data_IF_333194435639
#
_entry.id   IF_333194435639
#
_cell.length_a   1.000
_cell.length_b   1.000
_cell.length_c   1.000
_cell.angle_alpha   90.00
_cell.angle_beta   90.00
_cell.angle_gamma   90.00
#
_symmetry.space_group_name_H-M   'P 1'
#
loop_
_entity.id
_entity.type
_entity.pdbx_description
1 polymer ?
#
# COMPACT_ATOMS: atom_id res chain seq x y z
N UNK A 1 29.28 0.38 -9.03
CA UNK A 1 28.57 1.29 -7.43
C UNK A 1 27.17 1.66 -7.98
N UNK A 2 26.81 2.53 -8.78
CA UNK A 2 26.17 3.23 -9.73
C UNK A 2 24.75 2.09 -9.89
N UNK A 3 25.47 1.04 -10.99
CA UNK A 3 24.62 0.44 -11.31
C UNK A 3 23.70 -0.82 -10.62
N UNK A 4 24.20 -0.91 -9.66
CA UNK A 4 23.68 -1.96 -8.72
C UNK A 4 22.75 -0.96 -7.73
N UNK A 5 23.21 0.07 -7.21
CA UNK A 5 21.87 1.25 -6.57
C UNK A 5 20.78 1.49 -7.73
N UNK A 6 21.04 1.50 -9.03
CA UNK A 6 19.87 2.29 -9.99
C UNK A 6 19.17 1.09 -10.38
N UNK A 7 19.77 -0.80 -10.33
CA UNK A 7 18.63 -1.36 -10.07
C UNK A 7 18.02 -1.81 -8.71
N UNK A 8 18.42 -1.47 -8.14
CA UNK A 8 17.65 -1.71 -6.89
C UNK A 8 16.26 -0.49 -6.57
N UNK A 9 16.49 0.26 -7.08
CA UNK A 9 15.88 1.98 -6.81
C UNK A 9 14.57 1.16 -7.73
N UNK A 10 15.26 1.12 -9.62
CA UNK A 10 13.85 0.57 -9.82
C UNK A 10 12.96 -0.38 -9.17
N UNK A 11 13.49 -1.66 -8.66
CA UNK A 11 13.19 -2.89 -8.27
C UNK A 11 12.13 -2.27 -7.38
N UNK A 12 12.44 -1.18 -6.22
CA UNK A 12 11.80 -0.56 -5.24
C UNK A 12 10.66 -0.06 -5.76
N UNK A 13 11.03 0.96 -6.70
CA UNK A 13 9.99 1.57 -7.56
C UNK A 13 8.69 0.69 -8.19
N UNK A 14 9.31 -0.47 -8.67
CA UNK A 14 8.70 -1.41 -9.89
C UNK A 14 7.14 -2.10 -8.26
N UNK A 15 8.06 -2.90 -7.18
CA UNK A 15 7.26 -3.71 -5.88
C UNK A 15 6.73 -2.21 -5.42
N UNK A 16 6.78 -1.03 -5.11
CA UNK A 16 5.61 -0.11 -4.54
C UNK A 16 4.62 0.24 -5.43
N UNK A 17 5.41 0.21 -6.79
CA UNK A 17 3.68 0.45 -7.77
C UNK A 17 2.91 -0.51 -8.11
N UNK A 18 3.10 -1.91 -7.57
CA UNK A 18 2.50 -2.89 -8.04
C UNK A 18 1.89 -2.98 -6.70
N UNK A 19 2.08 -3.30 -5.21
CA UNK A 19 1.44 -2.81 -3.95
C UNK A 19 0.58 -2.01 -4.05
N UNK A 20 0.63 -0.84 -4.44
CA UNK A 20 -0.44 0.46 -4.48
C UNK A 20 -1.43 0.08 -5.12
N UNK A 21 -1.01 -0.43 -6.27
CA UNK A 21 -2.28 -0.40 -7.46
C UNK A 21 -3.23 -2.21 -6.30
N UNK A 22 -2.28 -3.27 -5.98
CA UNK A 22 -2.97 -4.08 -5.66
C UNK A 22 -3.90 -3.58 -4.49
N UNK A 23 -2.93 -2.99 -3.30
CA UNK A 23 -4.28 -2.50 -2.40
C UNK A 23 -4.72 -1.79 -2.73
N UNK A 24 -4.85 -0.70 -3.23
CA UNK A 24 -6.09 0.32 -4.28
C UNK A 24 -7.21 -0.52 -4.08
N UNK A 25 -7.01 -1.74 -5.42
CA UNK A 25 -8.23 -2.49 -5.69
C UNK A 25 -8.45 -3.56 -4.79
N UNK A 26 -8.11 -3.81 -4.29
CA UNK A 26 -8.50 -4.72 -3.11
C UNK A 26 -9.66 -4.17 -2.51
N UNK A 27 -9.08 -2.33 -1.88
CA UNK A 27 -9.64 -1.99 -1.23
C UNK A 27 -11.27 -1.60 -1.76
N UNK A 28 -11.45 -0.64 -3.24
CA UNK A 28 -12.37 -0.85 -3.62
C UNK A 28 -13.27 -1.55 -4.14
N UNK A 29 -13.03 -2.88 -3.99
CA UNK A 29 -13.53 -4.07 -4.13
C UNK A 29 -14.13 -4.23 -2.57
N UNK A 30 -13.61 -3.95 -1.77
CA UNK A 30 -14.40 -4.32 -0.56
C UNK A 30 -15.29 -3.04 0.17
N UNK A 31 -14.93 -1.80 -0.64
CA UNK A 31 -15.82 -0.84 -0.27
C UNK A 31 -17.07 -0.95 -1.13
N UNK A 32 -16.87 -1.64 -1.88
CA UNK A 32 -18.47 -2.24 -3.39
C UNK A 32 -19.23 -3.24 -2.32
N UNK A 33 -18.41 -4.25 -1.60
CA UNK A 33 -18.78 -5.23 -0.93
C UNK A 33 -19.71 -5.44 0.16
N UNK A 34 -19.18 -4.48 0.84
CA UNK A 34 -19.71 -3.43 1.94
C UNK A 34 -20.80 -2.79 1.62
N UNK A 35 -21.07 -1.87 0.28
CA UNK A 35 -21.74 -1.24 -0.19
C UNK A 35 -22.99 -1.72 -0.72
N UNK A 36 -22.75 -3.41 -1.33
CA UNK A 36 -23.80 -4.07 -1.85
C UNK A 36 -24.34 -4.88 -0.26
N UNK A 37 -23.80 -5.08 0.55
CA UNK A 37 -24.23 -5.64 2.09
C UNK A 37 -25.13 -4.91 2.66
N UNK A 38 -25.04 -3.37 2.87
CA UNK A 38 -25.65 -2.41 3.24
C UNK A 38 -27.00 -2.70 2.20
N UNK A 39 -27.16 -2.54 0.93
CA UNK A 39 -28.22 -3.08 0.30
C UNK A 39 -29.00 -3.99 0.50
N UNK A 40 -28.62 -5.30 0.56
CA UNK A 40 -29.19 -5.84 0.69
C UNK A 40 -30.13 -6.18 1.71
N UNK A 41 -29.94 -5.60 2.90
CA UNK A 41 -30.50 -5.49 3.96
C UNK A 41 -30.46 -4.25 4.86
N UNK A 42 -30.69 -3.04 4.44
CA UNK A 42 -31.45 -1.78 4.71
C UNK A 42 -31.65 -1.54 6.26
N UNK A 43 -32.53 -2.37 6.40
CA UNK A 43 -33.05 -2.93 7.88
C UNK A 43 -32.27 -3.40 9.24
N UNK A 44 -31.38 -3.98 8.24
CA UNK A 44 -30.24 -4.64 9.42
C UNK A 44 -29.40 -3.77 10.50
N UNK A 45 -29.95 -2.74 10.55
CA UNK A 45 -29.18 -1.21 11.56
C UNK A 45 -27.57 -1.50 11.62
N UNK A 46 -27.03 -1.34 12.43
CA UNK A 46 -25.79 -1.06 12.77
C UNK A 46 -25.01 -2.19 12.27
N UNK A 47 -25.26 -3.46 12.47
CA UNK A 47 -24.76 -4.43 12.19
C UNK A 47 -24.53 -5.06 10.39
N UNK A 48 -25.23 -4.25 9.56
CA UNK A 48 -25.44 -4.82 8.75
C UNK A 48 -23.71 -4.00 7.99
N UNK A 49 -22.97 -4.89 7.31
CA UNK A 49 -21.98 -3.98 6.48
C UNK A 49 -20.81 -4.19 7.63
N UNK A 50 -20.54 -4.17 8.69
CA UNK A 50 -20.03 -3.88 9.77
C UNK A 50 -18.40 -4.66 9.55
N UNK A 51 -18.84 -6.46 9.32
CA UNK A 51 -18.08 -7.07 9.09
C UNK A 51 -17.32 -6.77 8.09
N UNK A 52 -17.91 -6.47 6.75
CA UNK A 52 -17.63 -6.05 5.63
C UNK A 52 -16.43 -5.31 5.92
N UNK A 53 -16.41 -4.37 6.31
CA UNK A 53 -16.03 -2.92 6.31
C UNK A 53 -14.83 -2.77 7.58
N UNK A 54 -15.21 -3.79 8.65
CA UNK A 54 -13.86 -4.25 9.59
C UNK A 54 -12.66 -5.29 8.60
N UNK A 55 -13.24 -6.16 7.90
CA UNK A 55 -12.00 -7.15 6.89
C UNK A 55 -11.74 -6.31 5.77
N UNK A 56 -12.75 -5.02 5.13
CA UNK A 56 -12.10 -4.29 4.28
C UNK A 56 -10.85 -3.35 5.09
N UNK A 57 -10.78 -2.86 6.14
CA UNK A 57 -9.91 -2.18 7.03
C UNK A 57 -8.62 -3.21 7.17
N UNK A 58 -8.77 -4.68 7.63
CA UNK A 58 -8.12 -5.04 7.77
C UNK A 58 -7.04 -5.46 7.05
N UNK A 59 -7.91 -5.80 5.80
CA UNK A 59 -7.11 -6.50 4.18
C UNK A 59 -6.32 -5.43 3.89
N UNK A 60 -6.45 -3.68 4.27
CA UNK A 60 -5.84 -2.92 3.48
C UNK A 60 -4.76 -2.74 4.48
N UNK A 61 -4.90 -2.30 5.63
CA UNK A 61 -3.70 -2.31 6.69
C UNK A 61 -2.62 -3.16 6.26
N UNK A 62 -3.03 -4.68 6.03
CA UNK A 62 -2.01 -5.89 6.55
C UNK A 62 -1.34 -5.81 5.05
N UNK A 63 -2.61 -5.60 4.06
CA UNK A 63 -1.83 -5.97 2.61
C UNK A 63 -0.56 -5.06 1.94
N UNK A 64 -0.77 -3.83 2.45
CA UNK A 64 0.84 -2.89 1.83
C UNK A 64 1.77 -3.89 2.42
N UNK A 65 2.26 -3.88 3.98
CA UNK A 65 3.60 -4.31 4.84
C UNK A 65 3.92 -5.29 3.85
N UNK A 66 2.92 -6.40 3.57
CA UNK A 66 3.24 -7.96 3.01
C UNK A 66 3.66 -7.89 1.53
N UNK A 67 2.73 -6.88 0.91
CA UNK A 67 3.33 -7.04 -0.98
C UNK A 67 5.02 -6.17 -0.89
N UNK A 68 5.11 -5.41 0.19
CA UNK A 68 6.27 -4.64 -0.26
C UNK A 68 7.25 -5.17 0.47
N UNK A 69 7.34 -5.94 1.85
CA UNK A 69 8.26 -7.54 1.67
C UNK A 69 8.53 -8.58 0.84
N UNK A 70 7.05 -8.87 0.63
CA UNK A 70 6.97 -9.71 -0.42
C UNK A 70 7.75 -9.63 -1.64
N UNK A 71 7.28 -8.75 -1.85
CA UNK A 71 7.93 -7.97 -4.02
C UNK A 71 9.42 -8.01 -3.57
N UNK A 72 9.59 -7.45 -2.61
CA UNK A 72 11.08 -7.61 -2.33
C UNK A 72 11.91 -8.26 -1.87
N UNK A 73 11.60 -9.52 -1.61
CA UNK A 73 12.04 -10.67 -1.39
C UNK A 73 11.79 -11.44 -2.45
N UNK A 74 11.00 -11.46 -3.11
CA UNK A 74 10.99 -12.08 -4.46
C UNK A 74 12.24 -11.58 -5.69
N UNK A 75 12.40 -10.10 -5.31
CA UNK A 75 13.62 -10.02 -6.32
C UNK A 75 15.06 -9.97 -5.79
N UNK A 76 15.13 -10.91 -4.86
CA UNK A 76 16.00 -11.65 -4.13
C UNK A 76 16.85 -9.73 -3.19
N UNK A 77 16.40 -8.70 -2.72
CA UNK A 77 16.36 -8.01 -1.71
C UNK A 77 16.36 -8.12 -0.69
N UNK A 78 17.55 -7.83 0.32
CA UNK A 78 17.19 -7.73 1.69
C UNK A 78 17.28 -6.38 2.76
N UNK A 79 17.24 -6.39 3.52
CA UNK A 79 17.71 -5.27 4.20
C UNK A 79 16.39 -3.84 3.92
N UNK A 80 14.92 -4.53 3.62
CA UNK A 80 14.16 -3.39 3.10
C UNK A 80 12.77 -3.23 4.15
N UNK A 81 13.88 -3.08 5.60
CA UNK A 81 12.74 -2.43 7.02
C UNK A 81 11.88 -1.70 6.56
N UNK A 82 13.29 -0.35 6.25
CA UNK A 82 12.72 1.23 6.07
C UNK A 82 11.42 0.56 4.71
N UNK A 83 11.48 0.45 3.79
CA UNK A 83 10.73 0.47 2.89
C UNK A 83 9.20 0.06 3.56
N UNK A 84 9.29 -0.97 4.10
CA UNK A 84 8.32 -1.56 4.60
C UNK A 84 7.59 -1.02 5.38
N UNK A 85 8.30 -0.39 6.76
CA UNK A 85 7.43 0.64 7.80
C UNK A 85 7.06 1.99 7.35
N UNK A 86 8.06 2.65 6.45
CA UNK A 86 8.13 3.74 6.24
C UNK A 86 6.81 4.24 4.96
N UNK A 87 6.85 2.89 3.82
CA UNK A 87 5.86 2.91 2.89
C UNK A 87 4.74 2.47 4.03
N UNK A 88 4.52 1.38 4.41
CA UNK A 88 3.16 1.66 4.96
C UNK A 88 2.35 2.27 5.33
N UNK A 89 3.45 3.32 6.66
CA UNK A 89 2.88 4.90 7.10
C UNK A 89 2.56 5.48 6.16
N UNK A 90 2.96 6.16 5.41
CA UNK A 90 2.58 6.77 4.04
C UNK A 90 1.73 6.06 4.16
N UNK A 91 1.57 4.69 3.51
CA UNK A 91 -0.15 4.16 2.85
C UNK A 91 -1.27 4.51 3.39
N UNK A 92 -0.73 4.78 4.83
CA UNK A 92 -2.13 4.80 5.89
C UNK A 92 -2.61 6.12 5.69
N UNK A 93 -1.60 7.00 5.78
CA UNK A 93 -1.61 8.64 5.21
C UNK A 93 -2.50 8.82 4.24
N UNK A 94 -2.20 8.07 3.08
CA UNK A 94 -2.81 8.56 1.50
C UNK A 94 -4.04 7.86 1.77
N UNK A 95 -4.48 6.67 2.32
CA UNK A 95 -5.80 6.25 2.35
C UNK A 95 -6.67 6.57 3.05
N UNK A 96 -5.97 7.71 3.62
CA UNK A 96 -6.80 8.53 4.70
C UNK A 96 -7.64 10.29 4.17
N UNK A 97 -6.32 10.78 3.27
CA UNK A 97 -6.53 11.99 2.22
C UNK A 97 -7.71 11.22 1.14
N UNK A 98 -7.60 10.20 0.28
CA UNK A 98 -8.55 8.93 -0.58
C UNK A 98 -10.03 9.07 -0.30
N UNK A 99 -9.75 8.57 1.21
CA UNK A 99 -10.66 8.47 1.85
C UNK A 99 -12.25 10.29 1.96
N UNK A 100 -11.29 10.89 2.51
CA UNK A 100 -11.87 12.32 2.58
C UNK A 100 -12.50 13.44 1.81
N UNK A 101 -12.28 12.70 0.29
CA UNK A 101 -12.19 13.89 -0.49
C UNK A 101 -12.49 13.13 -2.51
N UNK A 102 -13.52 13.61 -2.86
CA UNK A 102 -13.72 12.85 -4.30
C UNK A 102 -12.35 13.63 -4.74
N UNK A 103 -11.69 12.28 -4.98
CA UNK A 103 -10.37 12.43 -5.29
C UNK A 103 -10.38 11.89 -7.20
N UNK A 104 -10.21 12.65 -7.62
CA UNK A 104 -10.32 12.19 -9.07
C UNK A 104 -9.20 11.38 -9.52
N UNK A 105 -9.26 10.30 -10.80
CA UNK A 105 -8.92 9.19 -10.62
C UNK A 105 -7.87 9.30 -11.43
N UNK A 106 -7.27 10.47 -11.71
CA UNK A 106 -5.92 11.50 -12.25
C UNK A 106 -5.26 11.33 -11.13
N UNK A 107 -5.62 11.90 -9.99
CA UNK A 107 -5.02 12.60 -8.44
C UNK A 107 -4.58 11.52 -7.86
N UNK A 108 -5.34 10.13 -7.61
CA UNK A 108 -5.30 8.68 -7.45
C UNK A 108 -4.24 8.18 -8.05
N UNK A 109 -3.84 8.25 -9.59
CA UNK A 109 -2.95 7.91 -9.58
C UNK A 109 -1.40 8.47 -9.85
N UNK A 110 -1.47 9.97 -9.74
CA UNK A 110 -0.52 10.88 -8.91
C UNK A 110 -0.15 10.62 -7.79
N UNK A 111 -1.02 10.00 -6.74
CA UNK A 111 -0.49 9.65 -5.50
C UNK A 111 0.31 8.20 -5.54
N UNK A 112 -0.22 7.64 -6.20
CA UNK A 112 0.43 5.85 -6.39
C UNK A 112 1.50 6.22 -6.91
N UNK A 113 1.78 6.87 -8.30
CA UNK A 113 2.95 7.46 -8.63
C UNK A 113 4.20 8.01 -7.75
N UNK A 114 3.44 8.51 -7.07
CA UNK A 114 4.51 9.72 -6.33
C UNK A 114 5.04 8.53 -5.31
N UNK A 115 4.22 7.25 -4.82
CA UNK A 115 4.14 6.25 -3.84
C UNK A 115 5.63 5.82 -4.03
N UNK A 116 4.61 5.52 -5.70
CA UNK A 116 6.21 4.38 -5.78
C UNK A 116 7.53 4.83 -6.31
N UNK A 117 7.55 5.81 -6.47
CA UNK A 117 8.58 6.97 -6.58
C UNK A 117 9.96 6.67 -5.14
N UNK A 118 8.74 7.11 -4.49
CA UNK A 118 9.64 7.36 -2.50
C UNK A 118 9.58 5.80 -2.31
N UNK A 119 8.86 4.94 -2.84
CA UNK A 119 9.66 3.27 -2.39
C UNK A 119 10.53 2.92 -2.92
N UNK A 120 10.79 3.53 -4.45
CA UNK A 120 11.98 3.73 -4.59
C UNK A 120 13.51 4.10 -4.24
N UNK A 121 13.32 5.30 -3.66
CA UNK A 121 14.07 6.01 -2.73
C UNK A 121 14.51 5.37 -1.59
N UNK A 122 13.21 5.00 -0.74
CA UNK A 122 13.33 3.88 0.71
C UNK A 122 14.12 3.01 0.31
N UNK A 123 13.90 2.53 -1.02
CA UNK A 123 14.53 0.80 -0.97
C UNK A 123 15.87 1.08 -0.85
N UNK A 124 16.97 2.18 -1.22
CA UNK A 124 17.91 2.73 -1.34
C UNK A 124 18.86 2.58 -0.01
N UNK A 125 17.71 2.84 1.04
CA UNK A 125 18.72 2.69 2.50
C UNK A 125 18.73 1.28 2.61
N UNK A 126 20.35 1.37 3.36
CA UNK A 126 20.57 -0.34 3.98
C UNK A 126 21.52 0.55 5.58
N UNK A 127 20.67 0.25 6.44
CA UNK A 127 21.19 0.57 7.94
C UNK A 127 23.06 0.12 7.32
N UNK A 128 23.69 0.83 7.35
CA UNK A 128 24.85 0.53 8.29
C UNK A 128 25.44 -0.25 9.23
N UNK A 129 25.73 -1.43 9.43
CA UNK A 129 26.18 -1.94 10.78
C UNK A 129 27.35 -0.74 11.58
N UNK A 130 26.83 -0.62 13.17
CA UNK A 130 28.00 -0.25 13.74
C UNK A 130 29.18 -0.43 13.90
N UNK A 131 30.28 0.50 13.45
CA UNK A 131 31.29 0.00 13.76
C UNK A 131 31.75 -0.30 14.73
N UNK A 132 32.90 -1.39 15.51
CA UNK A 132 33.18 -1.77 16.46
C UNK A 132 34.17 -1.18 17.09
#
# INVERSE_FOLDING_TARGET
MLSSRLCRWIKGVGVSAAAAHATYWVWQSAEQWAWEAQQANPDGGIGAGFIESALAVVASVTLMPLLLWAGMRLLRERDNHLLVTMGWAMWLVLNTQMSEGSVNRLETELFLAAFAVLGGFLALFRPTAPEE
#
